data_IF_034277055246
#
_entry.id   IF_034277055246
#
_cell.length_a   1.000
_cell.length_b   1.000
_cell.length_c   1.000
_cell.angle_alpha   90.00
_cell.angle_beta   90.00
_cell.angle_gamma   90.00
#
_symmetry.space_group_name_H-M   'P 1'
#
loop_
_entity.id
_entity.type
_entity.pdbx_description
1 polymer ?
#
# COMPACT_ATOMS: atom_id res chain seq x y z
N UNK A 1 1.92 -12.99 14.35
CA UNK A 1 0.88 -13.05 14.72
C UNK A 1 -0.23 -11.87 14.24
N UNK A 2 -1.14 -12.45 13.54
CA UNK A 2 -2.21 -10.95 13.28
C UNK A 2 -3.01 -10.91 14.29
N UNK A 3 -3.38 -9.75 14.49
CA UNK A 3 -4.74 -9.66 16.12
C UNK A 3 -5.97 -10.16 14.63
N UNK A 4 -6.55 -11.12 14.89
CA UNK A 4 -7.81 -10.96 14.53
C UNK A 4 -8.80 -10.55 15.24
N UNK A 5 -9.23 -9.15 14.93
CA UNK A 5 -10.19 -8.30 15.85
C UNK A 5 -11.68 -8.95 14.57
N UNK A 6 -12.11 -9.82 15.76
CA UNK A 6 -13.59 -10.30 15.11
C UNK A 6 -14.31 -9.34 14.47
N UNK A 7 -15.14 -9.61 13.55
CA UNK A 7 -15.77 -8.24 13.34
C UNK A 7 -17.07 -8.04 13.98
N UNK A 8 -17.53 -8.84 14.57
CA UNK A 8 -18.22 -8.58 15.87
C UNK A 8 -17.93 -7.60 17.24
N UNK A 9 -16.21 -7.17 16.92
CA UNK A 9 -16.19 -5.84 17.82
C UNK A 9 -15.69 -4.08 17.12
N UNK A 10 -16.14 -4.34 16.05
CA UNK A 10 -16.04 -3.41 15.43
C UNK A 10 -17.45 -2.08 15.98
N UNK A 11 -17.36 -0.63 15.74
CA UNK A 11 -18.41 0.09 16.21
C UNK A 11 -17.70 1.20 15.20
N UNK A 12 -19.91 1.34 14.58
CA UNK A 12 -19.45 2.84 14.00
C UNK A 12 -18.89 4.31 14.53
N UNK A 13 -18.19 4.94 13.85
CA UNK A 13 -18.41 6.21 14.17
C UNK A 13 -19.10 7.10 14.84
N UNK A 14 -20.22 6.97 14.80
CA UNK A 14 -21.49 7.44 15.32
C UNK A 14 -22.03 7.61 16.12
N UNK A 15 -21.88 6.08 16.94
CA UNK A 15 -22.12 5.12 17.69
C UNK A 15 -21.81 6.08 19.41
N UNK A 16 -22.50 5.87 20.57
CA UNK A 16 -21.66 5.93 21.83
C UNK A 16 -21.40 4.97 22.15
N UNK A 17 -19.80 5.51 22.68
CA UNK A 17 -18.94 4.39 23.03
C UNK A 17 -17.82 3.72 22.29
N UNK A 18 -17.96 4.85 20.27
CA UNK A 18 -16.86 4.41 19.78
C UNK A 18 -15.27 5.16 20.44
N UNK A 19 -15.05 6.03 20.59
CA UNK A 19 -13.96 6.41 21.63
C UNK A 19 -13.52 5.52 21.99
N UNK A 20 -14.22 5.00 23.40
CA UNK A 20 -13.77 3.70 24.33
C UNK A 20 -13.34 2.61 23.33
N UNK A 21 -14.27 1.97 22.89
CA UNK A 21 -13.74 1.20 21.61
C UNK A 21 -12.82 1.33 21.28
N UNK A 22 -12.42 2.02 20.70
CA UNK A 22 -10.99 2.25 19.51
C UNK A 22 -10.17 2.56 20.47
N UNK A 23 -10.11 3.01 21.82
CA UNK A 23 -9.16 3.00 22.70
C UNK A 23 -8.60 1.61 23.61
N UNK A 24 -9.34 0.90 23.41
CA UNK A 24 -9.70 -0.45 24.26
C UNK A 24 -8.82 -1.07 23.06
N UNK A 25 -8.93 -0.89 22.14
CA UNK A 25 -9.15 -1.79 20.59
C UNK A 25 -7.57 -1.37 20.51
N UNK A 26 -6.87 -0.42 20.10
CA UNK A 26 -5.72 0.52 19.65
C UNK A 26 -5.07 0.69 19.97
N UNK A 27 -4.81 0.68 21.96
CA UNK A 27 -4.39 0.98 22.99
C UNK A 27 -3.10 0.72 23.14
N UNK A 28 -2.18 2.03 23.09
CA UNK A 28 -0.13 1.89 22.53
C UNK A 28 0.11 0.58 23.51
N UNK A 29 -0.10 0.37 24.41
CA UNK A 29 0.52 -1.32 25.55
C UNK A 29 0.29 -1.68 24.55
N UNK A 30 -0.75 -2.53 23.83
CA UNK A 30 -1.05 -4.03 23.59
C UNK A 30 0.44 -3.76 22.19
N UNK A 31 0.70 -2.61 21.39
CA UNK A 31 1.76 -2.73 20.55
C UNK A 31 2.83 -2.53 20.56
N UNK A 32 3.21 -1.80 22.27
CA UNK A 32 4.57 -1.70 22.71
C UNK A 32 5.19 -2.96 23.24
N UNK A 33 4.29 -3.70 24.16
CA UNK A 33 4.60 -4.72 25.03
C UNK A 33 5.23 -6.03 23.87
N UNK A 34 4.94 -6.02 22.43
CA UNK A 34 5.10 -6.87 21.65
C UNK A 34 6.59 -6.18 21.15
N UNK A 35 6.68 -4.84 20.62
CA UNK A 35 7.58 -4.60 20.29
C UNK A 35 9.62 -4.65 21.43
N UNK A 36 9.14 -4.64 22.80
CA UNK A 36 9.75 -5.16 24.10
C UNK A 36 10.22 -6.35 24.37
N UNK A 37 8.75 -7.32 23.82
CA UNK A 37 9.03 -8.73 23.87
C UNK A 37 10.26 -9.45 22.68
N UNK A 38 10.57 -8.74 22.32
CA UNK A 38 11.25 -8.81 20.71
C UNK A 38 12.34 -8.04 20.98
N UNK A 39 12.79 -7.47 21.72
CA UNK A 39 13.89 -6.73 22.03
C UNK A 39 14.46 -7.49 23.16
N UNK A 40 13.93 -8.03 24.38
CA UNK A 40 14.44 -8.63 25.09
C UNK A 40 14.68 -9.90 24.78
N UNK A 41 14.93 -10.75 23.76
CA UNK A 41 15.32 -11.99 23.36
C UNK A 41 16.90 -11.76 23.79
N UNK A 42 17.12 -11.96 24.90
CA UNK A 42 18.32 -11.81 24.81
C UNK A 42 19.45 -12.73 23.82
N UNK A 43 20.95 -11.88 23.91
CA UNK A 43 21.61 -12.02 22.98
C UNK A 43 22.34 -13.02 23.07
N UNK A 44 21.97 -14.60 23.15
CA UNK A 44 23.36 -15.21 23.70
C UNK A 44 24.71 -14.93 22.52
N UNK A 45 25.40 -14.89 22.68
CA UNK A 45 26.72 -14.03 21.46
C UNK A 45 27.07 -15.09 19.97
N UNK A 46 26.21 -16.38 20.18
CA UNK A 46 26.70 -16.71 18.68
C UNK A 46 25.22 -17.55 17.93
N UNK A 47 24.01 -16.97 18.08
CA UNK A 47 22.85 -16.88 16.89
C UNK A 47 22.02 -15.75 16.68
N UNK A 48 22.41 -14.40 16.93
CA UNK A 48 21.71 -13.38 17.11
C UNK A 48 21.92 -13.23 15.30
N UNK A 49 21.66 -14.28 14.39
CA UNK A 49 21.12 -13.67 12.65
C UNK A 49 19.70 -12.72 12.97
N UNK A 50 19.37 -11.76 13.23
CA UNK A 50 18.59 -10.71 12.84
C UNK A 50 17.97 -11.31 11.62
N UNK A 51 17.09 -12.05 11.34
CA UNK A 51 16.16 -12.06 10.15
C UNK A 51 15.84 -10.76 9.77
N UNK A 52 16.46 -10.42 9.12
CA UNK A 52 16.80 -8.91 8.42
C UNK A 52 15.15 -9.09 7.30
N UNK A 53 15.01 -10.36 6.83
CA UNK A 53 14.30 -10.35 5.88
C UNK A 53 12.43 -9.92 6.20
N UNK A 54 12.71 -9.39 7.82
CA UNK A 54 11.38 -9.21 8.22
C UNK A 54 11.25 -7.92 8.74
N UNK A 55 10.38 -7.18 7.68
CA UNK A 55 10.41 -5.67 7.79
C UNK A 55 9.31 -5.58 9.00
N UNK A 56 9.91 -5.26 10.08
CA UNK A 56 9.47 -4.75 11.13
C UNK A 56 8.54 -3.41 11.56
N UNK A 57 7.31 -3.57 11.13
CA UNK A 57 6.27 -2.47 11.14
C UNK A 57 6.55 -1.72 12.54
N UNK A 58 6.59 -0.53 12.77
CA UNK A 58 6.41 0.49 14.51
C UNK A 58 4.98 0.32 14.62
N UNK A 59 4.72 0.42 15.87
CA UNK A 59 3.85 0.27 16.40
C UNK A 59 2.87 0.86 16.01
N UNK A 60 2.96 2.86 15.82
CA UNK A 60 1.88 3.44 15.12
C UNK A 60 1.29 2.90 13.42
N UNK A 61 2.27 2.24 12.98
CA UNK A 61 2.17 1.70 11.53
C UNK A 61 1.00 -0.07 11.52
N UNK A 62 1.30 -0.12 12.59
CA UNK A 62 0.76 -1.46 13.16
C UNK A 62 -1.24 -1.33 13.18
N UNK A 63 -0.92 -0.09 14.05
CA UNK A 63 -2.49 0.39 14.40
C UNK A 63 -3.13 0.74 13.01
N UNK A 64 -2.59 1.53 12.15
CA UNK A 64 -2.75 1.78 10.66
C UNK A 64 -3.60 0.42 9.85
N UNK A 65 -2.85 -0.37 9.75
CA UNK A 65 -2.71 -1.63 9.83
C UNK A 65 -4.04 -2.47 9.93
N UNK A 66 -4.01 -2.32 10.69
CA UNK A 66 -5.41 -3.19 11.78
C UNK A 66 -6.70 -2.77 11.72
N UNK A 67 -6.94 -0.93 11.60
CA UNK A 67 -7.77 -0.16 11.41
C UNK A 67 -8.18 -0.38 10.05
N UNK A 68 -7.27 -0.71 9.16
CA UNK A 68 -7.86 -0.45 7.88
C UNK A 68 -8.01 -1.94 7.43
N UNK A 69 -7.94 -2.75 8.33
CA UNK A 69 -8.44 -4.45 7.82
C UNK A 69 -9.27 -4.29 6.09
N UNK A 70 -9.54 -5.57 6.11
CA UNK A 70 -10.41 -5.98 4.47
C UNK A 70 -12.11 -5.59 6.09
N UNK A 71 -12.14 -6.77 6.68
CA UNK A 71 -13.20 -6.54 7.53
C UNK A 71 -13.76 -5.24 8.16
N UNK A 72 -12.86 -4.29 8.33
CA UNK A 72 -13.05 -2.95 8.99
C UNK A 72 -14.21 -2.28 8.49
N UNK A 73 -15.34 -1.66 8.98
CA UNK A 73 -16.43 -1.18 8.39
C UNK A 73 -15.97 0.20 7.94
N UNK A 74 -14.64 0.49 8.63
CA UNK A 74 -13.99 2.31 7.88
C UNK A 74 -13.93 2.64 6.64
N UNK A 75 -14.31 3.66 6.00
CA UNK A 75 -13.65 3.77 4.98
C UNK A 75 -12.65 4.46 4.82
N UNK A 76 -11.67 5.19 5.58
CA UNK A 76 -10.67 5.81 5.66
C UNK A 76 -10.18 6.09 6.50
N UNK A 77 -8.82 6.48 6.51
CA UNK A 77 -8.06 7.36 7.77
C UNK A 77 -7.44 8.54 7.22
N UNK A 78 -7.35 9.62 8.03
CA UNK A 78 -6.20 10.58 7.81
C UNK A 78 -4.61 10.24 8.86
N UNK A 79 -3.77 10.51 8.54
CA UNK A 79 -2.49 10.02 8.88
C UNK A 79 -1.86 11.52 8.52
N UNK A 80 -2.34 12.13 10.05
CA UNK A 80 -1.83 13.68 10.33
C UNK A 80 -0.24 13.44 11.16
N UNK A 81 0.80 13.08 10.28
CA UNK A 81 2.13 13.03 11.07
C UNK A 81 3.64 13.72 10.64
N UNK A 82 4.46 14.56 11.21
CA UNK A 82 5.39 14.90 10.82
C UNK A 82 6.10 14.35 9.59
N UNK A 83 7.22 14.73 9.02
CA UNK A 83 8.06 14.41 7.96
C UNK A 83 8.99 13.19 9.22
N UNK A 84 9.41 12.18 8.06
CA UNK A 84 9.94 10.89 8.45
C UNK A 84 9.60 10.60 9.51
N UNK A 85 7.91 10.51 9.60
CA UNK A 85 7.46 9.65 10.88
C UNK A 85 7.24 8.28 10.14
N UNK A 86 7.08 7.94 8.52
CA UNK A 86 7.01 6.42 7.96
C UNK A 86 5.58 6.28 7.66
N UNK A 87 4.71 7.31 7.02
CA UNK A 87 3.55 7.36 6.78
C UNK A 87 3.29 6.45 5.24
N UNK A 88 4.43 6.30 4.31
CA UNK A 88 4.29 5.91 3.53
C UNK A 88 4.54 4.36 3.53
N UNK A 89 5.20 4.23 4.85
CA UNK A 89 4.96 2.82 5.00
C UNK A 89 4.03 2.43 6.23
N UNK A 90 3.05 3.20 6.20
CA UNK A 90 1.89 2.85 7.58
C UNK A 90 0.82 2.39 6.30
N UNK A 91 1.27 3.45 4.71
CA UNK A 91 -0.04 3.19 4.10
C UNK A 91 0.45 1.78 2.96
N UNK A 92 1.36 1.65 2.77
CA UNK A 92 1.68 0.35 1.88
C UNK A 92 1.36 -0.77 2.65
N UNK A 93 1.86 -0.80 4.09
CA UNK A 93 1.68 -2.14 5.20
C UNK A 93 0.17 -1.73 5.13
N UNK A 94 -0.96 -1.38 4.77
CA UNK A 94 -2.28 -1.15 5.14
C UNK A 94 -2.75 -1.68 3.70
N UNK A 95 -2.11 -1.62 2.38
CA UNK A 95 -2.58 -1.53 0.92
C UNK A 95 -2.59 -3.13 0.78
N UNK A 96 -1.11 -3.80 1.23
CA UNK A 96 -1.06 -5.24 0.98
C UNK A 96 -2.15 -6.19 1.42
N UNK A 97 -3.17 -5.64 2.41
CA UNK A 97 -3.81 -7.20 2.60
C UNK A 97 -5.36 -6.72 1.50
N UNK A 98 -4.94 -5.37 0.30
CA UNK A 98 -6.58 -5.64 -0.39
C UNK A 98 -5.62 -5.91 -2.30
N UNK A 99 -3.95 -6.36 -2.49
CA UNK A 99 -3.73 -6.12 -3.66
C UNK A 99 -4.68 -7.33 -4.27
N UNK A 100 -4.95 -8.44 -3.87
CA UNK A 100 -5.42 -9.53 -4.26
C UNK A 100 -6.95 -9.27 -4.56
N UNK A 101 -7.74 -7.91 -3.72
CA UNK A 101 -9.26 -8.33 -3.33
C UNK A 101 -9.77 -6.69 -4.08
N UNK A 102 -8.75 -5.56 -4.26
CA UNK A 102 -9.45 -4.53 -4.70
C UNK A 102 -8.17 -4.06 -5.81
N UNK A 103 -8.40 -2.56 -6.65
CA UNK A 103 -7.30 -1.99 -6.87
C UNK A 103 -6.59 -0.99 -6.32
N UNK A 104 -5.59 -0.88 -6.08
CA UNK A 104 -4.62 -0.39 -5.40
C UNK A 104 -4.12 0.86 -6.09
N UNK A 105 -4.73 1.95 -5.47
CA UNK A 105 -4.73 3.67 -6.61
C UNK A 105 -3.70 4.54 -5.55
N UNK A 106 -2.63 4.98 -6.19
CA UNK A 106 -1.76 6.01 -5.25
C UNK A 106 -1.71 6.72 -6.33
N UNK A 107 -1.82 8.14 -5.14
CA UNK A 107 -2.26 9.53 -5.69
C UNK A 107 -1.00 10.21 -5.60
N UNK A 108 -0.45 10.58 -6.22
CA UNK A 108 1.26 11.72 -5.10
C UNK A 108 1.07 12.43 -6.46
N UNK A 109 1.53 13.77 -6.16
CA UNK A 109 2.50 14.71 -6.81
C UNK A 109 3.65 14.10 -7.68
N UNK A 110 3.71 14.69 -8.94
CA UNK A 110 4.67 13.84 -10.16
C UNK A 110 6.02 13.47 -9.46
N UNK A 111 6.44 14.75 -9.21
CA UNK A 111 7.63 14.27 -8.38
C UNK A 111 8.07 14.06 -7.13
N UNK A 112 6.98 12.84 -6.77
CA UNK A 112 7.12 12.16 -5.54
C UNK A 112 6.85 10.65 -5.88
N UNK A 113 6.44 10.26 -6.89
CA UNK A 113 5.83 9.37 -7.53
C UNK A 113 7.16 8.35 -7.38
N UNK A 114 8.35 8.86 -7.61
CA UNK A 114 9.56 8.06 -7.66
C UNK A 114 10.34 7.42 -6.51
N UNK A 115 10.01 8.30 -5.51
CA UNK A 115 10.22 7.90 -4.26
C UNK A 115 9.19 7.14 -3.72
N UNK A 116 7.80 6.88 -3.93
CA UNK A 116 6.97 6.12 -3.87
C UNK A 116 7.10 4.65 -3.78
N UNK A 117 7.52 4.47 -5.43
CA UNK A 117 8.29 3.09 -5.84
C UNK A 117 9.31 3.06 -4.93
N UNK A 118 10.15 3.27 -5.01
CA UNK A 118 11.80 3.70 -4.05
C UNK A 118 10.79 2.98 -2.55
N UNK A 119 9.99 3.16 -2.04
CA UNK A 119 9.62 3.03 -0.88
C UNK A 119 9.18 1.39 -0.83
N UNK A 120 7.74 1.55 -1.77
CA UNK A 120 7.83 -0.02 -1.94
C UNK A 120 8.74 -1.12 -1.86
N UNK A 121 9.36 -0.91 -2.55
CA UNK A 121 11.11 -1.47 -2.79
C UNK A 121 11.74 -1.91 -2.04
N UNK A 122 11.34 -0.98 -0.64
CA UNK A 122 12.57 -0.93 0.83
C UNK A 122 11.14 -1.35 1.66
N UNK A 123 10.65 -1.58 1.50
CA UNK A 123 8.92 -2.03 3.05
C UNK A 123 7.91 -2.63 2.70
N UNK A 124 7.74 -3.46 1.09
CA UNK A 124 6.77 -4.05 0.92
C UNK A 124 7.20 -5.37 1.65
N UNK A 125 6.18 -6.18 1.83
CA UNK A 125 6.62 -7.46 2.72
C UNK A 125 5.71 -9.02 1.96
N UNK A 126 5.38 -8.39 0.74
CA UNK A 126 4.89 -9.50 -0.73
C UNK A 126 5.68 -10.02 -1.51
N UNK A 127 7.25 -9.95 -1.10
CA UNK A 127 7.99 -10.35 -2.23
C UNK A 127 8.44 -8.91 -2.86
N UNK A 128 8.22 -7.84 -2.58
CA UNK A 128 8.74 -6.59 -3.28
C UNK A 128 10.12 -6.16 -3.06
N UNK A 129 11.04 -6.51 -2.09
CA UNK A 129 11.50 -5.81 -0.87
C UNK A 129 13.00 -6.76 -1.59
N UNK A 130 13.70 -5.62 -1.65
CA UNK A 130 15.10 -5.67 -2.15
C UNK A 130 16.08 -6.02 -1.09
N UNK A 131 15.54 -6.23 0.07
CA UNK A 131 16.61 -7.06 1.33
C UNK A 131 16.16 -9.05 1.39
N UNK A 132 15.33 -9.06 0.59
CA UNK A 132 15.19 -10.63 0.48
C UNK A 132 15.48 -11.74 -0.40
N UNK A 133 16.15 -12.77 -0.34
CA UNK A 133 16.55 -13.67 -1.02
C UNK A 133 15.71 -13.87 -2.30
N UNK A 134 16.52 -14.07 -3.42
CA UNK A 134 16.00 -14.01 -5.16
C UNK A 134 16.70 -15.37 -5.68
N UNK A 135 16.09 -16.50 -6.13
CA UNK A 135 15.99 -17.36 -7.11
C UNK A 135 16.36 -17.50 -8.67
N UNK A 136 17.33 -17.51 -9.25
CA UNK A 136 16.86 -17.37 -10.73
C UNK A 136 16.70 -18.60 -11.26
N UNK A 137 15.65 -18.73 -11.95
CA UNK A 137 15.10 -19.93 -12.95
C UNK A 137 15.28 -19.90 -13.85
N UNK A 138 15.49 -20.65 -14.62
CA UNK A 138 15.12 -21.32 -16.08
C UNK A 138 13.92 -21.71 -16.39
N UNK A 139 13.44 -20.90 -17.31
CA UNK A 139 11.78 -21.27 -17.95
C UNK A 139 11.64 -21.27 -19.02
N UNK A 140 10.23 -22.05 -19.44
CA UNK A 140 10.15 -22.05 -20.79
C UNK A 140 8.86 -20.85 -20.84
N UNK A 141 8.93 -20.42 -22.07
CA UNK A 141 8.20 -19.06 -22.50
C UNK A 141 6.87 -19.71 -22.76
N UNK A 142 7.18 -21.25 -23.70
CA UNK A 142 5.66 -21.66 -24.33
C UNK A 142 5.30 -22.60 -23.25
N UNK A 143 5.69 -23.21 -21.92
CA UNK A 143 4.81 -23.55 -21.59
C UNK A 143 3.69 -23.13 -20.46
N UNK A 144 2.85 -23.30 -21.05
CA UNK A 144 1.57 -22.51 -20.17
C UNK A 144 1.40 -22.47 -18.49
N UNK A 145 1.41 -23.94 -18.35
CA UNK A 145 1.29 -24.05 -16.68
C UNK A 145 2.78 -23.68 -16.28
N UNK A 146 3.92 -23.41 -16.82
CA UNK A 146 4.88 -22.61 -15.92
C UNK A 146 4.58 -20.72 -15.44
N UNK A 147 4.03 -21.33 -16.54
CA UNK A 147 3.85 -19.32 -16.73
C UNK A 147 2.75 -18.95 -16.18
N UNK A 148 1.45 -19.67 -16.23
CA UNK A 148 0.77 -19.58 -14.93
C UNK A 148 0.87 -19.79 -13.38
N UNK A 149 2.26 -20.61 -12.70
CA UNK A 149 2.63 -20.61 -11.77
C UNK A 149 3.36 -19.51 -11.65
N UNK A 150 3.93 -19.07 -12.82
CA UNK A 150 4.88 -17.56 -12.09
C UNK A 150 3.72 -16.67 -11.88
N UNK A 151 2.99 -16.51 -12.12
CA UNK A 151 1.57 -15.37 -12.13
C UNK A 151 0.99 -15.53 -10.44
N UNK A 152 1.23 -16.07 -10.06
CA UNK A 152 1.58 -16.44 -8.85
C UNK A 152 2.72 -15.57 -7.67
N UNK A 153 3.90 -15.63 -8.73
CA UNK A 153 4.64 -14.13 -7.95
C UNK A 153 4.49 -13.04 -8.75
N UNK A 154 3.26 -12.98 -9.79
CA UNK A 154 3.13 -11.84 -10.21
C UNK A 154 4.23 -11.48 -11.14
N UNK A 155 5.10 -12.31 -12.15
CA UNK A 155 6.03 -12.55 -12.85
C UNK A 155 5.23 -12.80 -14.57
N UNK A 156 5.31 -12.30 -15.42
CA UNK A 156 4.61 -12.51 -17.04
C UNK A 156 5.80 -12.88 -17.70
N UNK A 157 5.11 -12.53 -19.14
CA UNK A 157 6.21 -13.52 -20.17
C UNK A 157 7.18 -12.40 -20.67
N UNK A 158 6.89 -11.08 -20.11
CA UNK A 158 8.04 -9.93 -19.96
C UNK A 158 9.19 -9.66 -19.56
N UNK A 159 8.64 -10.24 -18.33
CA UNK A 159 9.96 -10.42 -17.37
C UNK A 159 10.90 -11.18 -17.36
N UNK A 160 10.55 -12.38 -18.36
CA UNK A 160 11.30 -13.51 -19.06
C UNK A 160 12.25 -13.13 -19.24
N UNK A 161 13.74 -13.44 -19.27
CA UNK A 161 14.63 -12.97 -20.45
C UNK A 161 14.91 -13.66 -21.52
N UNK A 162 15.16 -12.73 -22.63
CA UNK A 162 15.46 -14.16 -23.97
C UNK A 162 16.44 -15.53 -23.97
N UNK A 163 16.77 -15.64 -23.04
CA UNK A 163 17.73 -16.88 -22.60
C UNK A 163 16.60 -17.78 -21.61
N UNK A 164 15.55 -17.30 -21.26
CA UNK A 164 14.66 -17.84 -20.48
C UNK A 164 14.51 -17.94 -19.36
N UNK A 165 15.76 -17.00 -18.63
CA UNK A 165 16.17 -16.82 -17.25
C UNK A 165 15.14 -15.75 -16.36
N UNK A 166 14.61 -15.84 -15.45
CA UNK A 166 13.86 -14.95 -14.82
C UNK A 166 14.11 -15.42 -12.56
N UNK A 167 14.54 -13.82 -12.25
CA UNK A 167 14.58 -13.87 -10.53
C UNK A 167 12.87 -14.30 -10.40
N UNK A 168 12.85 -14.63 -8.80
CA UNK A 168 11.75 -15.06 -8.29
C UNK A 168 12.29 -15.14 -6.75
N UNK A 169 11.30 -13.65 -6.25
CA UNK A 169 11.53 -13.85 -4.51
C UNK A 169 10.64 -15.29 -4.25
N UNK A 170 11.77 -15.46 -3.18
CA UNK A 170 11.37 -16.09 -1.80
C UNK A 170 10.69 -17.42 -2.44
N UNK A 171 11.00 -18.01 -3.61
CA UNK A 171 10.72 -19.23 -3.99
C UNK A 171 10.94 -20.70 -3.21
N UNK A 172 9.63 -21.74 -3.51
CA UNK A 172 9.50 -22.53 -2.57
C UNK A 172 9.36 -23.59 -3.22
N UNK A 173 9.97 -23.84 -5.10
CA UNK A 173 10.38 -24.95 -5.29
C UNK A 173 8.37 -25.34 -5.89
N UNK A 174 7.85 -24.36 -6.12
CA UNK A 174 6.37 -24.95 -6.15
C UNK A 174 5.88 -24.20 -8.07
N UNK A 175 6.78 -24.24 -8.62
CA UNK A 175 7.09 -23.54 -10.45
C UNK A 175 7.87 -25.35 -10.81
N UNK A 176 6.71 -26.63 -11.39
CA UNK A 176 7.01 -27.77 -12.38
C UNK A 176 7.99 -27.56 -12.92
N UNK A 177 8.95 -28.27 -13.28
CA UNK A 177 9.69 -27.88 -14.73
C UNK A 177 10.93 -26.93 -14.74
N UNK A 178 10.59 -26.21 -13.77
CA UNK A 178 11.90 -24.78 -13.44
C UNK A 178 13.27 -25.55 -13.15
N UNK A 179 13.83 -25.35 -13.82
CA UNK A 179 15.50 -25.15 -13.46
C UNK A 179 16.41 -24.26 -12.47
N UNK A 180 16.59 -24.70 -11.21
CA UNK A 180 17.06 -23.77 -10.75
C UNK A 180 18.87 -23.05 -11.11
N UNK A 181 18.92 -21.68 -11.73
CA UNK A 181 20.10 -21.34 -12.26
C UNK A 181 20.85 -20.80 -10.67
N UNK A 182 20.48 -20.31 -9.90
CA UNK A 182 20.88 -19.73 -8.81
C UNK A 182 19.90 -19.95 -7.76
N UNK A 183 20.25 -20.53 -6.82
CA UNK A 183 19.14 -20.98 -5.66
C UNK A 183 19.57 -19.31 -4.68
N UNK A 184 18.57 -18.64 -4.20
CA UNK A 184 18.09 -18.48 -2.97
C UNK A 184 19.63 -17.12 -2.38
N UNK A 185 20.01 -16.51 -3.44
CA UNK A 185 20.71 -15.34 -3.03
C UNK A 185 20.05 -14.06 -2.34
N UNK A 186 21.54 -13.25 -1.78
CA UNK A 186 20.95 -12.25 -1.26
C UNK A 186 21.19 -10.77 -2.37
N UNK A 187 20.03 -10.19 -2.53
CA UNK A 187 20.52 -8.82 -3.34
C UNK A 187 21.90 -8.29 -2.85
N UNK A 188 22.28 -8.42 -1.72
CA UNK A 188 23.80 -7.44 -1.39
C UNK A 188 24.90 -8.45 -2.32
N UNK A 189 24.68 -9.47 -2.13
CA UNK A 189 25.52 -10.20 -3.09
C UNK A 189 25.92 -10.72 -4.17
N UNK A 190 24.97 -9.89 -4.87
CA UNK A 190 24.58 -10.26 -6.66
C UNK A 190 25.60 -9.26 -7.46
N UNK A 191 26.05 -9.77 -8.39
CA UNK A 191 26.70 -9.38 -9.35
C UNK A 191 25.32 -7.93 -9.88
N UNK A 192 25.92 -7.18 -10.45
CA UNK A 192 25.91 -5.36 -10.92
C UNK A 192 24.23 -5.57 -11.85
N UNK A 193 24.85 -5.92 -12.58
CA UNK A 193 23.86 -6.71 -14.11
C UNK A 193 22.38 -7.32 -13.42
N UNK A 194 22.53 -8.37 -12.35
CA UNK A 194 21.58 -8.84 -11.71
C UNK A 194 20.98 -8.16 -10.63
N UNK A 195 20.98 -7.16 -10.34
CA UNK A 195 20.54 -6.65 -9.21
C UNK A 195 19.93 -5.39 -10.31
N UNK A 196 20.04 -5.02 -11.02
CA UNK A 196 19.21 -4.34 -12.33
C UNK A 196 18.45 -4.96 -12.89
N UNK A 197 18.51 -6.01 -13.08
CA UNK A 197 17.52 -7.06 -13.37
C UNK A 197 16.54 -7.44 -12.41
N UNK A 198 16.80 -7.61 -11.42
CA UNK A 198 15.98 -7.72 -9.74
C UNK A 198 14.84 -6.31 -10.20
N UNK A 199 15.60 -5.19 -9.83
CA UNK A 199 14.85 -3.72 -9.51
C UNK A 199 13.84 -3.31 -11.41
N UNK A 200 14.44 -3.92 -12.13
CA UNK A 200 13.37 -3.95 -13.59
C UNK A 200 12.22 -4.89 -13.23
N UNK A 201 12.32 -5.95 -12.34
CA UNK A 201 11.34 -7.10 -12.61
C UNK A 201 10.22 -6.69 -11.16
N UNK A 202 11.09 -5.86 -10.42
CA UNK A 202 10.09 -5.37 -9.10
C UNK A 202 9.59 -4.26 -9.27
N UNK A 203 9.76 -2.92 -10.17
CA UNK A 203 9.17 -2.31 -10.87
C UNK A 203 8.26 -2.44 -11.59
N UNK A 204 8.43 -3.33 -12.59
CA UNK A 204 7.20 -4.01 -12.88
C UNK A 204 6.26 -4.71 -12.56
N UNK A 205 6.60 -5.57 -11.69
CA UNK A 205 5.41 -6.00 -10.44
C UNK A 205 4.49 -4.81 -9.88
N UNK A 206 5.80 -3.82 -9.25
CA UNK A 206 4.42 -2.62 -8.18
C UNK A 206 3.45 -1.84 -9.77
N UNK A 207 4.43 -1.71 -11.19
CA UNK A 207 3.30 -1.11 -11.78
C UNK A 207 1.98 -1.98 -12.53
N UNK A 208 2.27 -3.15 -12.27
CA UNK A 208 1.09 -3.80 -12.63
C UNK A 208 0.44 -4.52 -11.24
N UNK A 209 0.51 -4.15 -10.00
CA UNK A 209 -0.06 -4.11 -8.69
C UNK A 209 -0.39 -3.13 -8.18
N UNK A 210 -0.44 -1.71 -8.52
CA UNK A 210 -0.49 -0.35 -8.40
C UNK A 210 -0.44 0.64 -9.59
N UNK A 211 -1.52 0.90 -9.18
CA UNK A 211 -1.82 2.15 -10.50
C UNK A 211 -1.69 3.77 -9.32
N UNK A 212 -0.90 4.45 -10.31
CA UNK A 212 -0.22 5.58 -9.97
C UNK A 212 -1.12 6.31 -10.71
N UNK A 213 -1.74 7.63 -10.16
CA UNK A 213 -2.05 8.84 -10.57
C UNK A 213 -1.44 10.04 -10.08
N UNK A 214 -0.92 10.54 -11.06
CA UNK A 214 -0.07 12.10 -10.19
C UNK A 214 -1.16 13.19 -10.74
N UNK A 215 -1.99 12.85 -9.71
CA UNK A 215 -3.24 14.54 -9.48
C UNK A 215 -2.43 15.70 -10.24
N UNK A 216 -1.25 16.21 -10.23
CA UNK A 216 -0.86 17.17 -10.80
C UNK A 216 -0.91 17.12 -12.72
N UNK A 217 -0.98 16.11 -12.92
CA UNK A 217 -0.46 15.94 -14.40
C UNK A 217 -1.84 14.73 -15.45
N UNK A 218 -3.08 14.73 -14.73
CA UNK A 218 -4.51 13.75 -14.78
C UNK A 218 -5.18 15.21 -15.56
N UNK A 219 -5.28 14.72 -16.78
CA UNK A 219 -5.85 15.26 -17.79
C UNK A 219 -7.83 15.12 -17.57
N UNK A 220 -8.80 15.58 -18.35
CA UNK A 220 -10.08 15.31 -18.43
C UNK A 220 -9.99 14.01 -19.53
N UNK A 221 -9.64 13.94 -20.09
CA UNK A 221 -9.45 13.25 -21.33
C UNK A 221 -8.68 11.50 -20.60
N UNK A 222 -8.04 11.46 -19.67
CA UNK A 222 -7.64 10.41 -18.89
C UNK A 222 -8.69 9.97 -18.03
N UNK A 223 -9.34 10.84 -17.02
CA UNK A 223 -10.22 10.59 -16.56
C UNK A 223 -12.01 9.74 -17.21
N UNK A 224 -12.17 10.45 -18.16
CA UNK A 224 -12.97 9.98 -19.16
C UNK A 224 -12.41 8.08 -19.13
N UNK A 225 -11.46 8.12 -20.19
CA UNK A 225 -10.88 6.93 -20.64
C UNK A 225 -10.80 6.13 -19.30
N UNK A 226 -10.67 6.23 -18.38
CA UNK A 226 -10.99 5.13 -16.83
C UNK A 226 -12.06 4.79 -16.79
N UNK A 227 -13.32 5.01 -17.60
CA UNK A 227 -14.33 4.09 -17.17
C UNK A 227 -15.37 5.55 -16.57
N UNK A 228 -16.17 4.53 -16.02
CA UNK A 228 -17.86 5.69 -15.03
C UNK A 228 -17.47 5.96 -13.88
N UNK A 229 -16.68 5.33 -12.87
CA UNK A 229 -15.62 5.38 -11.63
C UNK A 229 -14.64 4.17 -11.60
N UNK A 230 -13.77 5.19 -11.81
CA UNK A 230 -12.69 4.81 -11.99
C UNK A 230 -12.22 4.20 -10.36
N UNK A 231 -12.62 4.56 -9.74
CA UNK A 231 -12.29 4.48 -8.05
C UNK A 231 -13.27 3.49 -7.50
N UNK A 232 -14.36 3.04 -8.39
CA UNK A 232 -14.95 1.67 -7.44
C UNK A 232 -14.34 0.29 -7.02
N UNK A 233 -14.76 -0.13 -6.12
CA UNK A 233 -13.78 -1.02 -5.53
C UNK A 233 -12.07 -0.68 -5.45
N UNK A 234 -11.95 -0.23 -4.86
CA UNK A 234 -10.37 0.34 -4.70
C UNK A 234 -9.99 0.90 -3.47
N UNK A 235 -8.84 0.38 -3.21
CA UNK A 235 -8.03 0.88 -2.04
C UNK A 235 -7.02 2.11 -2.27
N UNK A 236 -7.38 3.13 -1.72
CA UNK A 236 -6.42 4.87 -2.71
C UNK A 236 -5.65 5.36 -1.07
N UNK A 237 -4.67 5.12 -1.67
CA UNK A 237 -3.96 6.04 -1.05
C UNK A 237 -3.55 7.52 -1.38
N UNK A 238 -3.73 8.53 -1.05
CA UNK A 238 -3.54 9.95 -1.05
C UNK A 238 -2.32 10.24 -0.61
N UNK A 239 -1.12 10.65 -1.25
CA UNK A 239 0.06 11.27 -0.55
C UNK A 239 -0.37 12.79 -0.66
N UNK A 240 0.59 13.44 0.82
CA UNK A 240 0.72 14.72 0.43
C UNK A 240 -1.16 15.63 -0.16
N UNK A 241 -1.88 14.97 0.61
CA UNK A 241 -3.72 15.16 0.06
C UNK A 241 -3.60 16.72 0.66
N UNK A 242 -3.03 17.36 1.30
CA UNK A 242 -3.29 18.82 1.26
C UNK A 242 -2.65 19.75 -0.35
N UNK A 243 -2.07 19.10 -0.84
CA UNK A 243 -2.08 19.44 -2.36
C UNK A 243 -3.29 19.12 -3.36
N UNK A 244 -3.45 17.81 -3.12
CA UNK A 244 -4.94 18.18 -3.68
C UNK A 244 -6.03 18.56 -3.59
N UNK A 245 -6.41 18.86 -1.96
CA UNK A 245 -7.28 19.34 -1.23
C UNK A 245 -7.47 21.45 -1.87
N UNK A 246 -5.78 21.53 -1.81
CA UNK A 246 -5.38 23.29 -2.13
C UNK A 246 -5.77 23.32 -3.68
N UNK A 247 -5.73 22.46 -4.42
CA UNK A 247 -6.27 22.53 -6.32
C UNK A 247 -8.06 22.36 -6.14
N UNK A 248 -8.23 21.52 -5.27
CA UNK A 248 -10.28 22.08 -5.47
C UNK A 248 -10.43 23.17 -4.68
N UNK A 249 -9.74 23.46 -3.56
CA UNK A 249 -10.59 24.67 -3.14
C UNK A 249 -9.94 26.29 -4.13
N UNK A 250 -8.66 25.88 -4.82
CA UNK A 250 -8.31 26.93 -5.95
C UNK A 250 -9.03 26.94 -7.11
N UNK A 251 -10.57 25.88 -6.99
CA UNK A 251 -11.12 25.86 -8.54
C UNK A 251 -10.75 25.45 -9.45
N UNK A 252 -9.73 23.82 -9.72
CA UNK A 252 -9.47 23.15 -10.54
C UNK A 252 -10.72 22.30 -10.69
N UNK A 253 -10.90 22.69 -12.05
CA UNK A 253 -12.17 21.36 -12.47
C UNK A 253 -11.82 19.82 -12.34
N UNK A 254 -10.65 19.65 -13.15
CA UNK A 254 -10.25 18.23 -12.71
C UNK A 254 -10.25 17.62 -11.75
N UNK A 255 -9.28 18.20 -10.37
CA UNK A 255 -9.07 17.97 -8.92
C UNK A 255 -10.99 18.02 -8.54
N UNK A 256 -11.78 18.68 -8.72
CA UNK A 256 -12.75 18.48 -8.40
C UNK A 256 -13.74 17.25 -8.72
N UNK A 257 -13.41 17.10 -10.17
CA UNK A 257 -14.44 15.82 -10.68
C UNK A 257 -13.67 14.22 -10.17
N UNK A 258 -12.31 14.80 -9.91
CA UNK A 258 -11.42 13.18 -8.85
C UNK A 258 -12.42 13.50 -7.68
N UNK A 259 -12.38 14.22 -6.94
CA UNK A 259 -12.90 14.39 -5.89
C UNK A 259 -14.42 13.75 -5.63
N UNK A 260 -15.40 14.49 -6.37
CA UNK A 260 -16.79 13.82 -6.45
C UNK A 260 -16.61 12.40 -7.10
N UNK A 261 -15.86 12.06 -7.99
CA UNK A 261 -15.69 10.36 -8.37
C UNK A 261 -14.88 9.59 -6.53
N UNK A 262 -14.21 10.24 -6.11
CA UNK A 262 -13.69 9.42 -4.96
C UNK A 262 -14.69 9.46 -3.93
N UNK A 263 -15.64 10.45 -3.66
CA UNK A 263 -16.51 10.67 -2.50
C UNK A 263 -17.32 9.68 -3.07
N UNK A 264 -17.94 9.46 -4.24
CA UNK A 264 -19.34 8.83 -4.73
C UNK A 264 -18.88 7.39 -4.89
N UNK A 265 -17.61 7.14 -4.80
CA UNK A 265 -17.07 6.04 -5.13
C UNK A 265 -17.76 4.52 -4.22
N UNK A 266 -18.31 3.65 -4.90
CA UNK A 266 -18.70 2.27 -4.41
C UNK A 266 -17.11 1.38 -3.66
N UNK A 267 -17.61 1.19 -2.48
CA UNK A 267 -16.50 -0.06 -1.58
C UNK A 267 -15.17 0.28 -2.17
N UNK A 268 -14.90 1.79 -1.38
CA UNK A 268 -13.58 2.26 -1.54
C UNK A 268 -13.22 1.91 0.02
N UNK A 269 -12.20 2.04 0.23
CA UNK A 269 -10.73 2.59 1.46
C UNK A 269 -9.99 3.23 1.08
N UNK A 270 -9.71 4.50 1.65
CA UNK A 270 -9.28 5.67 1.82
C UNK A 270 -8.01 5.79 2.83
N UNK A 271 -6.70 5.69 1.94
CA UNK A 271 -5.85 6.63 3.30
C UNK A 271 -4.77 7.54 3.01
N UNK A 272 -5.74 8.89 3.65
CA UNK A 272 -5.31 10.22 3.39
C UNK A 272 -3.48 10.34 4.22
N UNK A 273 -2.26 11.14 3.15
CA UNK A 273 -1.30 11.36 3.97
C UNK A 273 -0.89 12.95 4.14
N UNK A 274 -0.74 13.35 5.37
CA UNK A 274 -0.09 14.48 5.12
C UNK A 274 0.62 15.06 6.58
N UNK A 275 1.44 15.85 6.03
CA UNK A 275 2.60 16.61 7.51
C UNK A 275 1.07 17.83 7.82
N UNK A 276 0.86 18.63 6.91
CA UNK A 276 0.13 19.97 7.25
C UNK A 276 -1.36 19.75 6.43
N UNK A 277 -2.18 19.19 7.06
CA UNK A 277 -3.66 18.74 6.51
C UNK A 277 -4.43 20.05 5.77
N UNK A 278 -4.06 21.17 6.21
CA UNK A 278 -5.01 22.30 5.88
C UNK A 278 -3.65 23.42 5.76
N UNK A 279 -4.10 23.93 4.71
CA UNK A 279 -2.80 24.91 4.08
C UNK A 279 -3.27 26.32 4.23
N UNK A 280 -4.57 26.50 3.46
CA UNK A 280 -4.70 28.27 3.19
C UNK A 280 -5.82 28.48 3.38
N UNK A 281 -6.74 28.07 3.94
CA UNK A 281 -8.26 27.69 4.77
C UNK A 281 -9.23 26.93 5.46
N UNK A 282 -9.45 27.26 6.12
CA UNK A 282 -10.18 26.17 7.42
C UNK A 282 -11.19 25.48 6.63
N UNK A 283 -11.93 25.97 5.33
CA UNK A 283 -13.18 25.32 4.56
C UNK A 283 -12.32 24.06 4.26
N UNK A 284 -10.87 23.99 3.77
CA UNK A 284 -10.39 22.71 3.13
C UNK A 284 -10.90 21.58 3.99
N UNK A 285 -10.82 21.79 5.00
CA UNK A 285 -11.06 20.45 6.50
C UNK A 285 -12.06 19.85 6.11
N UNK A 286 -13.73 20.21 5.12
CA UNK A 286 -14.65 19.76 4.84
C UNK A 286 -14.47 18.73 3.47
N UNK A 287 -13.26 18.78 2.68
CA UNK A 287 -12.90 18.08 1.65
C UNK A 287 -12.43 16.92 2.26
N UNK A 288 -11.88 16.87 3.63
CA UNK A 288 -11.12 16.15 3.98
C UNK A 288 -11.95 14.80 4.77
N UNK A 289 -12.94 15.28 5.14
CA UNK A 289 -14.02 15.05 6.02
C UNK A 289 -15.04 14.25 5.15
N UNK A 290 -15.15 15.00 4.31
CA UNK A 290 -15.42 13.88 2.99
C UNK A 290 -15.07 13.12 2.33
N UNK A 291 -14.01 13.30 1.67
CA UNK A 291 -13.54 12.00 1.33
C UNK A 291 -13.27 11.12 2.28
N UNK A 292 -12.89 10.97 3.72
CA UNK A 292 -12.90 9.78 4.64
C UNK A 292 -14.33 9.51 4.79
N UNK A 293 -15.19 10.07 4.52
CA UNK A 293 -16.79 9.50 5.30
C UNK A 293 -17.30 9.05 4.56
N UNK A 294 -17.08 9.88 2.91
CA UNK A 294 -18.12 9.58 1.92
C UNK A 294 -19.39 10.32 1.63
N UNK A 295 -20.49 10.34 0.75
CA UNK A 295 -21.35 11.40 0.55
C UNK A 295 -22.40 11.58 1.62
N UNK A 296 -22.74 12.96 1.89
CA UNK A 296 -23.25 13.08 3.00
C UNK A 296 -24.73 13.59 2.41
N UNK A 297 -25.84 13.46 2.93
CA UNK A 297 -26.93 14.46 2.71
C UNK A 297 -27.27 15.01 3.47
N UNK A 298 -27.38 16.48 3.14
CA UNK A 298 -27.56 17.37 3.63
C UNK A 298 -29.04 18.04 3.80
N UNK A 299 -29.57 18.42 4.83
CA UNK A 299 -31.01 18.67 5.15
C UNK A 299 -30.82 20.28 5.09
N UNK A 300 -31.62 21.36 4.31
CA UNK A 300 -31.88 22.52 4.60
C UNK A 300 -32.96 22.44 5.30
N UNK A 301 -32.84 22.63 6.76
CA UNK A 301 -34.28 23.29 7.77
C UNK A 301 -34.78 24.37 7.31
N UNK A 302 -36.13 25.26 6.49
CA UNK A 302 -36.16 26.43 6.75
C UNK A 302 -36.39 26.91 8.35
N UNK A 303 -35.75 28.06 8.64
CA UNK A 303 -35.99 28.83 9.87
C UNK A 303 -37.17 29.39 9.96
#
# INVERSE_FOLDING_TARGET
MNIEVKTNAWVLPNRVGYNKKMYDIFHPSKYHKKAAAKASCECTKDSCELDVSKVSLFPQQRIVKDYMQFDSPYRGILLYHGLGSGKSAASIAASEGYINRKNVIIMTPASLSQNYENELMKISTIGLNLKKSWTCLKVIKTNAKMMEQLKGYAIDKQMVKKEGTVWVPLYKKDIEDAEIVIDNIKYSDMASNDKEDIKKTITHIIRNRYKFINYNGITMKMIKEMGDNPFDNSFIIVDEVHNFISRIANGSKIAMKIYNNIVSAKDVKLVLLSGTPIINHPYEISFLINLLRGPMKTYKIPI
#
